data_IF_204663352889
#
_entry.id   IF_204663352889
#
_cell.length_a   1.000
_cell.length_b   1.000
_cell.length_c   1.000
_cell.angle_alpha   90.00
_cell.angle_beta   90.00
_cell.angle_gamma   90.00
#
_symmetry.space_group_name_H-M   'P 1'
#
loop_
_entity.id
_entity.type
_entity.pdbx_description
1 polymer ?
#
# COMPACT_ATOMS: atom_id res chain seq x y z
N UNK A 1 -22.47 -0.88 -3.64
CA UNK A 1 -22.35 -2.25 -3.22
C UNK A 1 -21.28 -2.25 -2.54
N UNK A 2 -20.30 -1.71 -2.80
CA UNK A 2 -18.78 -1.93 -2.00
C UNK A 2 -18.06 -1.44 -0.85
N UNK A 3 -19.23 -1.39 -0.17
CA UNK A 3 -18.81 -0.35 1.08
C UNK A 3 -18.83 -1.78 2.76
N UNK A 4 -19.82 -2.42 2.47
CA UNK A 4 -18.81 -3.79 2.65
C UNK A 4 -17.89 -4.27 2.63
N UNK A 5 -16.85 -4.06 1.66
CA UNK A 5 -15.52 -4.72 1.86
C UNK A 5 -14.73 -4.15 2.13
N UNK A 6 -15.04 -2.23 2.05
CA UNK A 6 -14.06 -1.57 2.80
C UNK A 6 -13.94 -1.73 4.60
N UNK A 7 -15.25 -2.04 4.74
CA UNK A 7 -15.80 -2.32 6.35
C UNK A 7 -15.27 -3.71 6.91
N UNK A 8 -14.53 -4.70 5.83
CA UNK A 8 -14.04 -6.05 6.14
C UNK A 8 -13.01 -5.39 6.54
N UNK A 9 -11.91 -4.18 5.44
CA UNK A 9 -10.59 -4.36 5.62
C UNK A 9 -10.34 -3.24 6.77
N UNK A 10 -10.96 -2.71 7.05
CA UNK A 10 -11.35 -1.65 8.43
C UNK A 10 -11.57 -2.59 9.57
N UNK A 11 -12.64 -3.67 9.68
CA UNK A 11 -12.44 -4.14 10.96
C UNK A 11 -11.28 -5.36 10.78
N UNK A 12 -10.81 -5.85 9.89
CA UNK A 12 -9.57 -5.93 10.48
C UNK A 12 -8.85 -5.50 11.02
N UNK A 13 -8.19 -4.47 10.47
CA UNK A 13 -7.02 -3.18 10.86
C UNK A 13 -8.07 -2.18 12.37
N UNK A 14 -9.17 -2.66 12.59
CA UNK A 14 -9.48 -2.01 13.85
C UNK A 14 -9.45 -3.39 14.76
N UNK A 15 -9.37 -4.71 15.12
CA UNK A 15 -9.72 -5.77 15.64
C UNK A 15 -8.37 -6.00 16.22
N UNK A 16 -7.00 -5.72 15.26
CA UNK A 16 -5.59 -6.17 16.29
C UNK A 16 -5.56 -5.11 17.14
N UNK A 17 -5.71 -3.51 16.72
CA UNK A 17 -5.35 -2.45 18.39
C UNK A 17 -6.42 -3.43 18.88
N UNK A 18 -7.66 -3.25 18.83
CA UNK A 18 -8.28 -3.53 19.66
C UNK A 18 -8.33 -4.86 21.20
N UNK A 19 -7.64 -5.83 20.24
CA UNK A 19 -6.53 -6.95 20.64
C UNK A 19 -5.42 -6.65 21.82
N UNK A 20 -4.83 -5.69 21.61
CA UNK A 20 -3.86 -5.04 21.98
C UNK A 20 -3.66 -4.10 23.03
N UNK A 21 -4.59 -3.28 23.22
CA UNK A 21 -5.42 -2.25 24.05
C UNK A 21 -5.74 -2.74 25.42
N UNK A 22 -6.12 -4.47 25.97
CA UNK A 22 -6.36 -4.69 27.22
C UNK A 22 -5.04 -4.82 28.81
N UNK A 23 -3.80 -4.42 27.80
CA UNK A 23 -2.72 -4.16 28.36
C UNK A 23 -1.96 -2.63 27.88
N UNK A 24 -2.86 -1.23 27.92
CA UNK A 24 -2.63 0.23 28.47
C UNK A 24 -1.27 0.84 27.06
N UNK A 25 -0.80 0.01 26.54
CA UNK A 25 0.23 0.50 25.79
C UNK A 25 0.07 -0.37 24.44
N UNK A 26 -0.14 0.69 23.11
CA UNK A 26 -0.44 0.02 21.71
C UNK A 26 1.10 0.02 21.40
N UNK A 27 1.53 -1.67 21.59
CA UNK A 27 3.27 -1.56 20.96
C UNK A 27 3.47 -1.86 20.22
N UNK A 28 4.76 -1.41 20.04
CA UNK A 28 5.22 -1.07 18.53
C UNK A 28 5.64 -2.30 17.86
N UNK A 29 4.58 -3.38 18.17
CA UNK A 29 4.41 -4.38 17.31
C UNK A 29 4.02 -3.94 15.95
N UNK A 30 5.00 -4.61 14.65
CA UNK A 30 4.34 -3.92 13.30
C UNK A 30 3.05 -5.22 12.90
N UNK A 31 2.04 -4.66 12.40
CA UNK A 31 0.90 -5.22 12.32
C UNK A 31 1.16 -5.59 10.71
N UNK A 32 0.42 -6.68 10.21
CA UNK A 32 0.26 -6.65 8.79
C UNK A 32 -1.22 -7.43 8.36
N UNK A 33 -1.68 -6.66 7.53
CA UNK A 33 -2.37 -7.11 6.90
C UNK A 33 -3.14 -6.93 5.08
N UNK A 34 -3.47 -8.41 5.01
CA UNK A 34 -4.03 -8.10 3.09
C UNK A 34 -5.14 -7.38 2.73
N UNK A 35 -5.57 -6.42 2.06
CA UNK A 35 -6.12 -5.93 1.39
C UNK A 35 -6.90 -6.66 0.18
N UNK A 36 -8.47 -6.38 0.44
CA UNK A 36 -9.13 -7.45 -0.56
C UNK A 36 -8.66 -7.49 -1.67
N UNK A 37 -8.69 -8.30 -2.53
CA UNK A 37 -8.34 -8.47 -4.03
C UNK A 37 -9.23 -8.18 -5.28
N UNK A 38 -10.34 -7.69 -4.48
CA UNK A 38 -11.62 -6.87 -5.24
C UNK A 38 -11.05 -5.71 -6.17
N UNK A 39 -11.84 -5.77 -7.22
CA UNK A 39 -11.39 -4.26 -7.86
C UNK A 39 -12.12 -3.66 -6.77
N UNK A 40 -12.07 -2.10 -6.94
CA UNK A 40 -12.45 -1.04 -5.89
C UNK A 40 -12.79 0.21 -6.40
N UNK A 41 -13.93 0.82 -5.88
CA UNK A 41 -14.15 2.42 -6.41
C UNK A 41 -13.23 2.97 -5.84
N UNK A 42 -12.97 4.15 -7.46
CA UNK A 42 -11.59 4.87 -6.81
C UNK A 42 -11.31 5.58 -5.13
N UNK A 43 -13.09 6.02 -5.19
CA UNK A 43 -13.29 6.42 -4.01
C UNK A 43 -12.72 6.26 -3.01
N UNK A 44 -13.10 4.59 -3.00
CA UNK A 44 -12.19 3.87 -1.53
C UNK A 44 -10.86 3.95 -1.32
N UNK A 45 -10.70 4.59 -2.85
CA UNK A 45 -9.07 4.34 -2.72
C UNK A 45 -8.31 5.31 -1.79
N UNK A 46 -8.88 6.65 -1.93
CA UNK A 46 -8.80 7.90 -1.25
C UNK A 46 -9.15 7.44 0.36
N UNK A 47 -9.76 6.77 0.77
CA UNK A 47 -10.41 7.02 2.22
C UNK A 47 -9.12 5.61 3.15
N UNK A 48 -8.96 4.62 1.85
CA UNK A 48 -8.28 3.76 2.46
C UNK A 48 -6.35 4.88 2.75
N UNK A 49 -6.09 5.36 1.44
CA UNK A 49 -5.70 6.39 1.44
C UNK A 49 -4.68 6.88 3.11
N UNK A 50 -5.97 8.12 3.06
CA UNK A 50 -6.45 8.85 4.54
C UNK A 50 -5.77 7.79 5.84
N UNK A 51 -6.63 6.50 5.51
CA UNK A 51 -6.51 5.64 6.88
C UNK A 51 -5.16 5.48 7.00
N UNK A 52 -4.54 4.46 5.91
CA UNK A 52 -3.34 4.29 6.73
C UNK A 52 -2.23 5.45 6.97
N UNK A 53 -2.53 6.90 6.40
CA UNK A 53 -1.76 8.04 6.72
C UNK A 53 -2.33 8.18 8.29
N UNK A 54 -3.39 7.83 8.88
CA UNK A 54 -3.77 8.17 10.51
C UNK A 54 -2.94 7.31 10.82
N UNK A 55 -2.73 5.82 10.75
CA UNK A 55 -2.41 4.96 11.69
C UNK A 55 -0.61 5.55 11.39
N UNK A 56 -0.33 5.83 10.34
CA UNK A 56 1.23 6.04 10.36
C UNK A 56 1.54 6.96 11.20
N UNK A 57 0.64 8.18 11.70
CA UNK A 57 0.64 9.83 12.63
C UNK A 57 0.36 8.94 13.71
N UNK A 58 0.18 7.91 14.06
CA UNK A 58 0.08 7.17 15.34
C UNK A 58 1.08 6.17 15.75
N UNK A 59 2.22 6.76 15.20
CA UNK A 59 3.53 5.79 15.14
C UNK A 59 3.59 4.13 15.38
N UNK A 60 3.02 3.50 14.36
CA UNK A 60 2.19 2.24 14.13
C UNK A 60 3.14 2.27 12.79
N UNK A 61 3.85 0.87 13.03
CA UNK A 61 4.34 -0.08 11.71
C UNK A 61 3.66 -0.50 11.55
N UNK A 62 3.47 -0.31 10.23
CA UNK A 62 2.24 -1.05 9.55
C UNK A 62 2.72 -1.87 8.09
N UNK A 63 2.83 -3.45 7.72
CA UNK A 63 2.75 -4.02 6.81
C UNK A 63 1.64 -4.34 6.11
N UNK A 64 1.63 -3.63 5.05
CA UNK A 64 0.12 -3.86 3.86
C UNK A 64 0.72 -5.04 2.47
N UNK A 65 -0.22 -5.69 2.36
CA UNK A 65 0.12 -6.65 1.63
C UNK A 65 -1.23 -5.98 0.76
N UNK A 66 -0.83 -6.02 -0.35
CA UNK A 66 -1.97 -5.18 -1.31
C UNK A 66 -1.29 -5.23 -2.80
N UNK A 67 -2.77 -5.77 -4.14
CA UNK A 67 -2.25 -6.08 -5.74
C UNK A 67 -3.39 -4.62 -6.17
N UNK A 68 -3.11 -3.61 -5.05
CA UNK A 68 -4.08 -2.53 -5.92
C UNK A 68 -3.00 -1.51 -6.08
N UNK A 69 -2.97 -1.21 -7.22
CA UNK A 69 -1.57 -0.50 -7.99
C UNK A 69 -2.19 1.00 -7.89
N UNK A 70 -3.23 1.28 -7.50
CA UNK A 70 -3.76 2.97 -7.60
C UNK A 70 -3.58 3.21 -6.13
N UNK A 71 -3.59 2.60 -5.26
CA UNK A 71 -3.09 2.89 -3.99
C UNK A 71 -1.70 2.80 -3.48
N UNK A 72 -1.22 1.90 -4.45
CA UNK A 72 0.21 1.46 -4.16
C UNK A 72 0.93 2.61 -5.43
N UNK A 73 0.67 2.84 -5.83
CA UNK A 73 1.00 4.33 -6.44
C UNK A 73 1.19 5.68 -5.73
N UNK A 74 -0.32 6.18 -5.42
CA UNK A 74 -0.42 7.57 -3.96
C UNK A 74 0.47 7.29 -3.24
N UNK A 75 0.62 5.52 -2.40
CA UNK A 75 1.84 5.92 -1.59
C UNK A 75 3.26 6.43 -2.31
N UNK A 76 3.51 5.90 -3.15
CA UNK A 76 4.59 6.37 -3.84
C UNK A 76 5.00 7.34 -3.94
N UNK A 77 3.53 8.29 -5.03
CA UNK A 77 3.95 9.40 -4.53
C UNK A 77 4.22 10.04 -3.62
N UNK A 78 3.10 9.91 -2.66
CA UNK A 78 2.97 10.38 -1.35
C UNK A 78 4.77 10.09 -0.70
N UNK A 79 5.24 9.34 -1.20
CA UNK A 79 7.11 8.98 0.03
C UNK A 79 7.87 10.01 -0.94
N UNK A 80 7.56 10.19 -2.34
CA UNK A 80 8.24 11.22 -3.22
C UNK A 80 8.08 12.60 -3.18
N UNK A 81 7.02 12.82 -2.52
CA UNK A 81 6.89 14.42 -3.10
C UNK A 81 6.54 14.92 -0.91
N UNK A 82 6.51 14.58 -0.30
CA UNK A 82 6.18 14.86 1.24
C UNK A 82 7.63 15.31 1.48
N UNK A 83 7.55 16.70 1.72
CA UNK A 83 8.85 17.59 2.28
C UNK A 83 8.94 17.14 3.98
N UNK A 84 7.81 16.22 4.33
CA UNK A 84 8.06 16.89 5.95
C UNK A 84 8.13 15.21 6.52
N UNK A 85 9.30 15.00 7.36
CA UNK A 85 9.44 13.86 7.93
C UNK A 85 9.77 12.43 7.41
N UNK A 86 11.12 12.42 6.89
CA UNK A 86 11.36 11.15 6.53
C UNK A 86 10.27 9.77 6.34
N UNK A 87 9.42 9.93 5.42
CA UNK A 87 8.49 9.34 4.56
C UNK A 87 8.69 8.22 4.71
N UNK A 88 8.07 7.40 6.02
CA UNK A 88 8.38 6.09 6.68
C UNK A 88 7.87 4.68 5.70
N UNK A 89 7.49 5.13 4.54
CA UNK A 89 6.52 4.22 3.77
C UNK A 89 7.98 3.69 2.50
N UNK A 90 7.83 2.05 3.12
CA UNK A 90 9.20 1.04 2.14
C UNK A 90 8.25 0.51 1.47
N UNK A 91 8.41 0.24 0.29
CA UNK A 91 8.07 -0.95 -0.41
C UNK A 91 8.79 -2.22 -0.95
N UNK A 92 8.41 -3.28 -0.92
CA UNK A 92 9.12 -4.74 -0.53
C UNK A 92 8.50 -5.39 -2.16
N UNK A 93 9.73 -5.86 -2.76
CA UNK A 93 9.58 -7.17 -4.04
C UNK A 93 9.81 -8.45 -4.17
N UNK A 94 9.28 -8.73 -3.37
CA UNK A 94 9.48 -10.78 -3.13
C UNK A 94 9.97 -11.50 -4.26
N UNK A 95 10.53 -12.21 -4.39
CA UNK A 95 11.22 -12.62 -5.86
C UNK A 95 11.16 -14.29 -5.32
N UNK A 96 10.99 -14.86 -5.87
CA UNK A 96 11.40 -16.55 -5.95
C UNK A 96 12.49 -16.74 -6.92
N UNK A 97 13.60 -17.21 -5.93
CA UNK A 97 14.87 -17.91 -6.84
C UNK A 97 15.06 -19.34 -6.54
N UNK A 98 14.08 -20.28 -6.35
CA UNK A 98 13.84 -21.03 -6.59
C UNK A 98 14.85 -22.15 -4.77
N UNK A 99 16.02 -21.41 -4.27
CA UNK A 99 16.80 -22.21 -3.12
C UNK A 99 16.32 -20.64 -1.83
N UNK A 100 15.29 -19.89 -2.49
CA UNK A 100 14.99 -18.84 -1.36
C UNK A 100 14.18 -18.08 -1.84
N UNK A 101 13.70 -16.90 -1.03
CA UNK A 101 13.00 -15.54 -1.19
C UNK A 101 14.08 -14.22 -1.31
N UNK A 102 14.33 -13.81 -2.01
CA UNK A 102 14.96 -12.18 -2.59
C UNK A 102 13.82 -11.27 -1.90
N UNK A 103 14.22 -10.11 -1.59
CA UNK A 103 13.11 -8.60 -1.08
C UNK A 103 14.01 -7.67 -1.73
N UNK A 104 13.68 -7.04 -2.52
CA UNK A 104 13.79 -5.83 -3.15
C UNK A 104 13.21 -4.89 -2.32
N UNK A 105 13.97 -3.92 -2.05
CA UNK A 105 13.47 -2.55 -0.89
C UNK A 105 13.84 -1.48 -1.91
N UNK A 106 13.08 -0.22 -2.02
CA UNK A 106 12.84 0.97 -2.21
C UNK A 106 11.41 2.01 -0.97
N UNK A 107 12.19 2.93 -1.41
CA UNK A 107 11.41 4.27 -0.94
C UNK A 107 10.32 5.06 -1.99
N UNK A 108 10.19 3.89 -3.22
CA UNK A 108 9.51 4.28 -3.98
C UNK A 108 9.19 3.36 -5.18
N UNK A 109 7.76 3.58 -5.84
CA UNK A 109 7.04 1.91 -6.34
C UNK A 109 8.17 1.89 -7.62
N UNK A 110 8.53 2.91 -8.25
CA UNK A 110 9.39 2.67 -9.56
C UNK A 110 10.62 2.10 -9.48
N UNK A 111 10.80 1.78 -8.89
CA UNK A 111 12.76 1.53 -8.58
C UNK A 111 12.80 -0.48 -7.94
N UNK A 112 11.65 -0.28 -7.96
CA UNK A 112 11.26 -2.12 -7.58
C UNK A 112 10.86 -2.29 -9.10
N UNK A 113 12.30 -3.13 -9.65
CA UNK A 113 12.04 -3.96 -10.74
C UNK A 113 11.34 -5.49 -10.72
N UNK A 114 11.16 -6.00 -9.69
CA UNK A 114 10.39 -7.12 -9.37
C UNK A 114 9.26 -6.95 -8.59
N UNK A 115 8.16 -5.99 -9.82
CA UNK A 115 6.99 -5.79 -9.06
C UNK A 115 6.16 -6.10 -10.64
N UNK A 116 5.38 -7.36 -9.85
CA UNK A 116 4.44 -7.78 -10.84
C UNK A 116 3.07 -6.92 -10.84
N UNK A 117 3.14 -5.87 -10.18
CA UNK A 117 1.57 -5.21 -10.01
C UNK A 117 2.05 -4.21 -11.40
N UNK A 118 3.09 -3.76 -11.15
CA UNK A 118 3.75 -2.86 -11.75
C UNK A 118 3.59 -2.65 -14.05
N UNK A 119 4.28 -4.17 -13.71
CA UNK A 119 4.09 -4.98 -14.89
C UNK A 119 3.02 -5.39 -15.87
N UNK A 120 1.65 -5.55 -14.82
CA UNK A 120 0.32 -5.12 -15.04
C UNK A 120 -0.27 -4.45 -15.49
N UNK A 121 0.05 -3.03 -15.32
CA UNK A 121 0.10 -1.43 -15.74
C UNK A 121 0.82 -1.17 -16.76
N UNK A 122 1.53 -1.55 -16.96
CA UNK A 122 2.85 -1.10 -18.40
C UNK A 122 1.93 -0.36 -19.38
N UNK A 123 1.02 -1.88 -19.85
CA UNK A 123 0.71 -1.36 -21.19
C UNK A 123 -0.69 -0.62 -20.86
N UNK A 124 -1.04 0.20 -19.73
CA UNK A 124 -2.05 1.01 -19.61
C UNK A 124 -0.89 2.60 -19.53
N UNK A 125 0.47 2.26 -19.34
CA UNK A 125 1.32 3.80 -19.49
C UNK A 125 1.61 3.78 -20.94
N UNK A 126 1.85 2.93 -21.26
CA UNK A 126 2.56 2.89 -22.67
C UNK A 126 1.08 3.54 -23.86
N UNK A 127 0.19 2.98 -23.34
CA UNK A 127 -1.59 3.69 -23.83
C UNK A 127 -1.49 4.92 -23.82
N UNK A 128 -1.74 5.93 -22.63
CA UNK A 128 -1.60 6.84 -22.27
C UNK A 128 -0.50 7.92 -22.28
N UNK A 129 0.72 7.20 -23.16
CA UNK A 129 1.98 8.10 -23.35
C UNK A 129 1.57 8.46 -24.98
N UNK A 130 0.94 7.41 -25.80
CA UNK A 130 0.19 7.05 -26.87
C UNK A 130 -0.58 8.78 -27.39
N UNK A 131 -1.46 8.66 -26.51
CA UNK A 131 -2.60 10.00 -26.36
C UNK A 131 -1.75 11.39 -26.13
N UNK A 132 -0.49 11.64 -25.35
CA UNK A 132 -0.14 12.46 -24.63
C UNK A 132 1.11 13.08 -25.88
N UNK A 133 1.52 12.12 -26.63
CA UNK A 133 2.16 12.45 -27.71
C UNK A 133 1.56 12.93 -29.09
N UNK A 134 -0.16 13.45 -28.46
CA UNK A 134 -0.48 14.46 -30.21
C UNK A 134 -1.43 15.46 -29.82
N UNK A 135 -0.34 16.20 -28.45
CA UNK A 135 -0.72 17.56 -28.44
C UNK A 135 0.17 17.79 -27.98
#
# INVERSE_FOLDING_TARGET
MEAHLLAKDLRKVGFYPVSYTEWGKLMRTPFCFGMSRKPTCPAFIKVRFKFIRVLQECDLYIFITTHNYLLTYMLSLYSKFEKQKDASVKFFGPKNKGRGIMVEKSKILADIQNNSTLKEYVPFYTWNSIFYQYK
#
